data_IF_633502183816
#
_entry.id   IF_633502183816
#
_cell.length_a   1.000
_cell.length_b   1.000
_cell.length_c   1.000
_cell.angle_alpha   90.00
_cell.angle_beta   90.00
_cell.angle_gamma   90.00
#
_symmetry.space_group_name_H-M   'P 1'
#
loop_
_entity.id
_entity.type
_entity.pdbx_description
1 polymer ?
#
# COMPACT_ATOMS: atom_id res chain seq x y z
N UNK A 1 11.03 -0.33 -3.30
CA UNK A 1 11.07 -0.48 -1.85
C UNK A 1 10.25 -1.71 -1.22
N UNK A 2 10.40 -2.56 -0.62
CA UNK A 2 9.42 -3.75 0.02
C UNK A 2 10.53 -3.56 1.43
N UNK A 3 9.52 -3.69 2.59
CA UNK A 3 8.03 -3.28 2.81
C UNK A 3 7.68 -1.72 3.48
N UNK A 4 6.30 -1.27 3.12
CA UNK A 4 6.21 -0.05 4.00
C UNK A 4 6.33 -0.59 5.66
N UNK A 5 6.95 0.14 6.19
CA UNK A 5 7.02 0.06 7.86
C UNK A 5 6.25 1.45 8.72
N UNK A 6 5.92 2.03 7.49
CA UNK A 6 5.28 3.25 8.35
C UNK A 6 4.98 4.14 7.23
N UNK A 7 3.91 5.03 7.28
CA UNK A 7 3.05 6.26 6.32
C UNK A 7 4.89 6.59 5.30
N UNK A 8 4.46 6.39 4.12
CA UNK A 8 5.55 7.16 3.39
C UNK A 8 4.96 8.70 2.11
N UNK A 9 5.34 9.55 2.53
CA UNK A 9 4.89 10.90 1.46
C UNK A 9 6.21 10.61 0.89
N UNK A 10 5.75 11.14 0.11
CA UNK A 10 6.32 11.12 -1.88
C UNK A 10 6.20 12.30 -2.52
N UNK A 11 5.15 13.83 -1.85
CA UNK A 11 5.40 14.74 -2.27
C UNK A 11 6.52 15.52 -2.60
N UNK A 12 7.15 15.12 -1.89
CA UNK A 12 8.50 15.96 -2.40
C UNK A 12 9.36 15.82 -3.50
N UNK A 13 9.02 14.23 -4.18
CA UNK A 13 9.39 13.92 -5.08
C UNK A 13 8.40 13.55 -6.37
N UNK A 14 7.30 13.47 -5.90
CA UNK A 14 6.38 13.50 -6.94
C UNK A 14 5.12 14.65 -7.40
N UNK A 15 4.89 14.76 -8.30
CA UNK A 15 4.37 16.03 -8.56
C UNK A 15 4.96 17.63 -9.28
N UNK A 16 4.29 18.84 -8.95
CA UNK A 16 4.61 19.94 -9.58
C UNK A 16 5.46 20.68 -8.52
N UNK A 17 5.56 19.91 -7.52
CA UNK A 17 6.24 20.52 -5.92
C UNK A 17 7.88 19.83 -5.83
N UNK A 18 8.07 18.94 -6.71
CA UNK A 18 9.60 18.48 -7.21
C UNK A 18 10.82 19.85 -6.98
N UNK A 19 11.12 20.07 -5.61
CA UNK A 19 11.94 21.00 -4.96
C UNK A 19 11.19 22.59 -4.72
N UNK A 20 11.22 23.02 -4.28
CA UNK A 20 11.25 24.34 -3.48
C UNK A 20 12.20 25.64 -4.68
N UNK A 21 11.17 25.81 -5.51
CA UNK A 21 12.20 26.69 -6.77
C UNK A 21 12.10 26.57 -8.02
N UNK A 22 11.82 25.48 -8.39
CA UNK A 22 11.06 24.95 -9.92
C UNK A 22 9.78 24.61 -9.94
N UNK A 23 8.82 25.69 -10.22
CA UNK A 23 7.67 25.44 -11.02
C UNK A 23 8.07 24.59 -12.65
N UNK A 24 7.40 23.98 -12.53
CA UNK A 24 7.32 22.90 -13.66
C UNK A 24 8.60 22.31 -13.92
N UNK A 25 9.09 21.36 -13.26
CA UNK A 25 10.27 20.17 -12.96
C UNK A 25 9.04 18.75 -13.47
N UNK A 26 9.26 18.32 -14.54
CA UNK A 26 8.76 16.57 -14.19
C UNK A 26 8.89 15.77 -12.77
N UNK A 27 7.73 15.05 -12.57
CA UNK A 27 7.90 14.05 -11.84
C UNK A 27 9.51 13.23 -11.78
N UNK A 28 10.12 13.16 -10.67
CA UNK A 28 11.09 12.77 -10.27
C UNK A 28 11.21 10.76 -10.64
N UNK A 29 9.92 10.69 -10.26
CA UNK A 29 9.73 9.44 -9.97
C UNK A 29 8.21 8.97 -10.67
N UNK A 30 8.80 8.15 -11.99
CA UNK A 30 7.73 7.54 -12.79
C UNK A 30 6.70 7.12 -12.58
N UNK A 31 6.87 6.00 -11.53
CA UNK A 31 5.72 5.12 -10.77
C UNK A 31 6.28 4.55 -9.85
N UNK A 32 5.51 4.27 -8.92
CA UNK A 32 5.11 3.77 -7.44
C UNK A 32 4.79 1.98 -6.93
N UNK A 33 5.80 1.26 -6.72
CA UNK A 33 5.30 -0.25 -6.57
C UNK A 33 5.18 -0.51 -4.77
N UNK A 34 3.74 -0.93 -4.97
CA UNK A 34 3.86 -1.10 -3.16
C UNK A 34 3.20 -2.52 -2.80
N UNK A 35 4.22 -2.83 -1.72
CA UNK A 35 3.40 -4.25 -1.43
C UNK A 35 4.10 -4.56 0.00
N UNK A 36 3.69 -5.10 0.75
CA UNK A 36 3.47 -6.13 1.60
C UNK A 36 4.47 -7.31 2.10
N UNK A 37 5.07 -7.58 3.33
CA UNK A 37 5.57 -8.53 3.45
C UNK A 37 5.22 -10.01 3.49
N UNK A 38 5.96 -10.98 2.47
CA UNK A 38 5.65 -12.18 2.68
C UNK A 38 6.58 -13.35 3.73
N UNK A 39 6.28 -14.30 3.58
CA UNK A 39 7.41 -15.04 4.54
C UNK A 39 6.85 -15.60 5.98
N UNK A 40 8.13 -16.29 6.59
CA UNK A 40 7.75 -16.42 8.38
C UNK A 40 8.05 -14.97 9.02
N UNK A 41 7.00 -14.53 9.70
CA UNK A 41 7.83 -13.28 10.39
C UNK A 41 7.40 -12.35 9.75
N UNK A 42 6.74 -12.60 8.42
CA UNK A 42 5.85 -11.21 7.96
C UNK A 42 5.25 -9.97 8.74
N UNK A 43 5.18 -8.91 8.39
CA UNK A 43 4.63 -7.65 9.54
C UNK A 43 3.87 -7.18 8.48
N UNK A 44 2.47 -6.92 9.43
CA UNK A 44 1.20 -6.18 8.58
C UNK A 44 1.53 -4.94 8.11
N UNK A 45 0.76 -4.74 7.19
CA UNK A 45 1.29 -3.34 6.76
C UNK A 45 -0.54 -2.32 6.73
N UNK A 46 0.00 -1.47 7.34
CA UNK A 46 -1.54 -0.39 7.50
C UNK A 46 -2.32 -0.25 6.10
N UNK A 47 -3.67 -0.23 5.90
CA UNK A 47 -4.21 -0.45 4.82
C UNK A 47 -4.26 1.45 4.26
N UNK A 48 -4.28 2.25 4.92
CA UNK A 48 -4.48 3.52 4.98
C UNK A 48 -2.55 4.03 4.25
N UNK A 49 -1.44 3.80 4.42
CA UNK A 49 -0.35 3.96 3.95
C UNK A 49 -1.00 3.17 2.67
N UNK A 50 -0.84 1.73 1.92
CA UNK A 50 -1.10 1.93 0.33
C UNK A 50 -2.49 2.97 -0.32
N UNK A 51 -2.97 3.42 0.98
CA UNK A 51 -4.22 4.17 0.07
C UNK A 51 -3.62 5.83 -0.24
N UNK A 52 -2.57 5.96 0.86
CA UNK A 52 -2.10 7.48 0.96
C UNK A 52 -1.17 7.53 -0.32
N UNK A 53 -0.57 6.28 -0.64
CA UNK A 53 0.09 6.66 -1.77
C UNK A 53 -0.37 6.38 -2.89
N UNK A 54 -1.22 5.88 -3.12
CA UNK A 54 -2.40 5.55 -3.96
C UNK A 54 -3.04 6.77 -4.51
N UNK A 55 -3.48 7.68 -3.73
CA UNK A 55 -3.78 8.74 -3.86
C UNK A 55 -2.79 10.24 -4.01
N UNK A 56 -2.01 10.15 -3.08
CA UNK A 56 -0.79 10.77 -3.72
C UNK A 56 0.07 10.92 -5.35
N UNK A 57 0.02 9.43 -5.77
CA UNK A 57 0.32 9.16 -7.22
C UNK A 57 -1.01 9.33 -8.14
N UNK A 58 -2.32 9.38 -7.92
CA UNK A 58 -3.70 10.05 -8.37
C UNK A 58 -3.04 11.65 -8.54
N UNK A 59 -3.19 12.26 -7.70
CA UNK A 59 -2.65 13.36 -7.28
C UNK A 59 -1.73 13.88 -8.12
N UNK A 60 -0.49 13.17 -8.27
CA UNK A 60 0.64 13.44 -8.88
C UNK A 60 1.04 12.98 -10.83
N UNK A 61 -0.01 12.06 -11.21
CA UNK A 61 -0.63 11.76 -12.66
C UNK A 61 0.78 10.80 -12.64
N UNK A 62 1.19 10.05 -11.72
CA UNK A 62 2.51 8.86 -11.19
C UNK A 62 2.10 7.60 -11.37
N UNK A 63 2.22 6.52 -12.27
CA UNK A 63 2.13 5.39 -12.16
C UNK A 63 1.69 4.43 -10.90
N UNK A 64 0.73 3.69 -10.35
CA UNK A 64 0.44 3.25 -8.65
C UNK A 64 0.20 1.60 -9.16
N UNK A 65 1.16 0.88 -8.60
CA UNK A 65 1.16 -0.53 -8.42
C UNK A 65 1.13 -0.75 -7.47
N UNK A 66 -0.06 -1.67 -7.19
CA UNK A 66 -0.70 -2.40 -5.80
C UNK A 66 0.07 -4.26 -6.09
N UNK A 67 1.32 -4.48 -5.52
CA UNK A 67 1.71 -5.66 -5.79
C UNK A 67 0.46 -6.79 -5.31
N UNK A 68 0.44 -6.86 -3.53
CA UNK A 68 0.08 -7.57 -3.08
C UNK A 68 -0.14 -6.83 -1.64
N UNK A 69 -1.27 -7.75 -0.58
CA UNK A 69 -0.58 -7.56 0.70
C UNK A 69 0.23 -8.37 1.60
N UNK A 70 0.68 -8.97 1.23
CA UNK A 70 1.68 -9.97 1.86
C UNK A 70 0.85 -11.25 2.32
N UNK A 71 1.56 -11.71 3.64
CA UNK A 71 0.79 -12.72 4.70
C UNK A 71 0.10 -12.46 5.26
N UNK A 72 -0.66 -10.70 5.45
CA UNK A 72 -1.46 -9.84 6.30
C UNK A 72 -2.64 -9.36 5.70
N UNK A 73 -4.00 -9.79 5.81
CA UNK A 73 -4.94 -9.19 5.00
C UNK A 73 -6.10 -7.83 6.23
N UNK A 74 -6.37 -6.29 5.85
CA UNK A 74 -7.42 -6.00 6.58
C UNK A 74 -8.90 -6.79 6.66
N UNK A 75 -8.70 -6.51 8.14
CA UNK A 75 -9.92 -8.18 8.74
C UNK A 75 -11.25 -7.98 7.93
N UNK A 76 -11.49 -7.26 6.90
CA UNK A 76 -13.26 -7.23 6.47
C UNK A 76 -12.68 -7.18 4.86
N UNK A 77 -12.02 -7.25 4.52
CA UNK A 77 -11.45 -6.12 2.98
C UNK A 77 -10.99 -7.01 1.57
N UNK A 78 -10.24 -8.21 2.01
CA UNK A 78 -9.69 -9.18 1.20
C UNK A 78 -9.87 -10.87 0.82
N UNK A 79 -10.68 -10.95 1.93
CA UNK A 79 -11.40 -12.22 1.70
C UNK A 79 -12.38 -12.22 1.39
N UNK A 80 -12.70 -12.23 0.09
CA UNK A 80 -14.45 -11.76 -0.04
C UNK A 80 -15.43 -12.52 0.47
N UNK A 81 -15.91 -11.64 1.89
CA UNK A 81 -17.12 -12.37 2.32
C UNK A 81 -17.40 -13.39 3.33
N UNK A 82 -16.03 -14.08 3.00
CA UNK A 82 -16.26 -15.27 3.43
C UNK A 82 -15.63 -15.91 4.85
N UNK A 83 -14.57 -15.19 5.51
CA UNK A 83 -13.92 -15.25 6.47
C UNK A 83 -14.82 -14.45 7.79
N UNK A 84 -16.03 -14.11 7.25
CA UNK A 84 -17.30 -14.14 8.44
C UNK A 84 -17.73 -15.55 8.83
N UNK A 85 -17.02 -16.38 7.92
CA UNK A 85 -17.94 -18.45 8.27
C UNK A 85 -16.54 -19.45 8.41
N UNK A 86 -15.65 -18.36 8.40
CA UNK A 86 -14.41 -19.34 9.06
C UNK A 86 -13.56 -19.44 9.63
N UNK A 87 -13.98 -19.36 11.10
CA UNK A 87 -13.56 -20.14 11.96
C UNK A 87 -12.38 -19.23 12.61
N UNK A 88 -12.37 -17.52 12.95
CA UNK A 88 -11.21 -16.88 12.99
C UNK A 88 -10.71 -17.21 14.63
N UNK A 89 -11.15 -18.07 15.08
CA UNK A 89 -10.55 -18.77 16.22
C UNK A 89 -9.23 -19.01 16.04
N UNK A 90 -8.90 -19.69 14.87
CA UNK A 90 -7.23 -20.33 14.46
C UNK A 90 -6.42 -19.29 13.49
N UNK A 91 -7.32 -18.27 13.04
CA UNK A 91 -6.38 -17.19 12.43
C UNK A 91 -5.60 -16.26 13.33
N UNK A 92 -4.52 -16.23 13.22
CA UNK A 92 -3.44 -15.16 13.97
C UNK A 92 -3.93 -13.72 13.44
N UNK A 93 -4.40 -12.71 14.58
CA UNK A 93 -5.39 -11.57 14.21
C UNK A 93 -4.69 -10.87 15.14
N UNK A 94 -4.37 -9.31 14.70
CA UNK A 94 -3.98 -8.11 15.55
C UNK A 94 -4.76 -6.68 14.91
N UNK A 95 -3.85 -5.63 15.38
CA UNK A 95 -4.68 -4.42 14.97
C UNK A 95 -3.45 -3.49 15.30
N UNK A 96 -3.55 -2.18 14.65
CA UNK A 96 -2.96 -1.15 14.53
C UNK A 96 -3.90 0.24 15.43
N UNK A 97 -3.42 0.37 16.40
CA UNK A 97 -3.61 1.60 17.32
C UNK A 97 -3.83 2.75 16.53
N UNK A 98 -4.30 3.74 17.42
CA UNK A 98 -4.01 5.21 16.97
C UNK A 98 -2.83 6.20 16.79
N UNK A 99 -1.88 5.56 17.19
CA UNK A 99 -0.36 5.76 17.00
C UNK A 99 -0.01 4.84 15.94
N UNK A 100 -0.17 4.34 15.30
CA UNK A 100 -0.23 3.47 14.08
C UNK A 100 0.63 2.03 14.76
N UNK A 101 0.51 2.09 16.18
CA UNK A 101 1.56 0.82 16.92
C UNK A 101 0.63 -0.44 16.28
N UNK A 102 1.52 -1.74 15.84
CA UNK A 102 0.88 -2.80 15.80
C UNK A 102 1.17 -3.72 17.20
N UNK A 103 -0.61 -4.20 17.61
CA UNK A 103 -0.92 -4.86 18.85
C UNK A 103 -1.49 -6.35 18.57
N UNK A 104 -1.31 -7.27 19.22
CA UNK A 104 -1.61 -8.41 19.26
C UNK A 104 -2.77 -8.70 20.21
N UNK A 105 -3.26 -7.79 20.89
CA UNK A 105 -3.88 -8.06 21.87
C UNK A 105 -4.47 -6.41 22.27
N UNK A 106 -5.74 -6.05 22.71
CA UNK A 106 -6.03 -4.69 23.64
C UNK A 106 -7.87 -4.68 23.00
N UNK A 107 -8.30 -3.82 24.04
CA UNK A 107 -9.79 -3.69 22.99
C UNK A 107 -9.85 -3.00 21.40
N UNK A 108 -10.95 -3.92 20.56
CA UNK A 108 -10.87 -4.12 19.49
C UNK A 108 -12.52 -3.21 18.91
N UNK A 109 -12.33 -1.98 19.87
CA UNK A 109 -14.03 -1.16 19.41
C UNK A 109 -13.36 -0.35 18.02
N UNK A 110 -12.58 0.07 17.70
CA UNK A 110 -12.28 0.82 16.44
C UNK A 110 -10.88 1.11 15.80
N UNK A 111 -10.30 -0.18 15.68
CA UNK A 111 -8.93 -0.51 15.06
C UNK A 111 -8.99 -1.12 13.93
N UNK A 112 -7.78 -0.77 13.46
CA UNK A 112 -7.65 -1.32 12.43
C UNK A 112 -7.13 -2.70 12.32
N UNK A 113 -7.92 -3.70 12.13
CA UNK A 113 -7.78 -4.88 12.34
C UNK A 113 -7.08 -5.90 10.79
N UNK A 114 -5.80 -6.68 11.12
CA UNK A 114 -5.14 -7.19 9.91
C UNK A 114 -5.12 -8.92 10.64
N UNK A 115 -5.59 -9.73 9.52
CA UNK A 115 -5.45 -11.16 9.66
C UNK A 115 -4.32 -11.95 8.92
N UNK A 116 -3.85 -12.97 9.70
CA UNK A 116 -2.62 -14.16 8.85
C UNK A 116 -3.39 -14.48 8.06
N UNK A 117 -4.02 -14.55 7.18
CA UNK A 117 -4.31 -15.18 6.14
C UNK A 117 -3.68 -15.80 5.11
N UNK A 118 -2.25 -15.44 4.95
CA UNK A 118 -1.62 -16.26 4.44
C UNK A 118 -1.36 -15.54 2.35
N UNK A 119 -0.07 -15.36 2.43
CA UNK A 119 -0.08 -14.54 0.73
C UNK A 119 -0.92 -14.63 -0.57
N UNK A 120 -1.79 -15.97 -0.65
CA UNK A 120 -2.02 -16.47 -1.43
C UNK A 120 -3.48 -16.03 -1.42
N UNK A 121 -4.08 -16.03 0.05
CA UNK A 121 -5.55 -15.35 0.12
C UNK A 121 -5.38 -14.09 0.12
N UNK A 122 -4.29 -13.17 0.57
CA UNK A 122 -4.01 -11.52 1.38
C UNK A 122 -4.69 -11.67 0.09
N UNK A 123 -4.08 -11.97 -1.27
CA UNK A 123 -4.40 -11.28 -2.69
C UNK A 123 -3.99 -9.97 -2.86
N UNK A 124 -4.42 -9.56 -4.07
CA UNK A 124 -3.52 -8.32 -4.98
C UNK A 124 -4.80 -7.03 -5.10
N UNK A 125 -6.08 -6.88 -4.29
CA UNK A 125 -6.77 -5.98 -4.30
C UNK A 125 -6.39 -5.30 -3.41
N UNK A 126 -6.63 -4.05 -3.57
CA UNK A 126 -6.56 -2.90 -2.67
C UNK A 126 -8.14 -1.85 -2.83
N UNK A 127 -9.14 -2.10 -1.66
CA UNK A 127 -10.11 -1.40 -1.73
C UNK A 127 -11.04 -2.26 -3.09
N UNK A 128 -10.91 -3.69 -3.40
CA UNK A 128 -11.72 -4.35 -4.06
C UNK A 128 -11.45 -4.28 -5.79
N UNK A 129 -10.37 -3.59 -6.05
CA UNK A 129 -9.93 -3.00 -7.36
C UNK A 129 -8.38 -3.78 -7.08
N UNK A 130 -8.30 -4.27 -8.63
CA UNK A 130 -6.53 -4.07 -9.21
C UNK A 130 -5.65 -2.80 -9.17
N UNK A 131 -4.63 -2.85 -8.73
CA UNK A 131 -3.64 -1.59 -9.00
C UNK A 131 -2.51 -2.10 -9.61
N UNK A 132 -2.61 -1.73 -11.33
CA UNK A 132 -1.67 -2.36 -12.24
C UNK A 132 -0.73 -1.76 -12.92
N UNK A 133 -1.10 -0.28 -12.28
CA UNK A 133 -0.13 0.66 -13.64
C UNK A 133 1.37 0.61 -13.55
N UNK A 134 1.46 0.86 -15.06
CA UNK A 134 3.07 1.37 -15.03
C UNK A 134 3.63 2.53 -15.65
N UNK A 135 4.35 3.25 -15.28
CA UNK A 135 4.80 4.55 -15.98
C UNK A 135 5.22 4.17 -17.36
N UNK A 136 4.91 5.23 -17.82
CA UNK A 136 5.06 5.14 -19.36
C UNK A 136 6.51 5.91 -19.98
N UNK A 137 7.04 4.82 -20.40
CA UNK A 137 8.12 4.71 -20.93
C UNK A 137 8.62 5.50 -22.30
N UNK A 138 7.65 5.76 -22.77
CA UNK A 138 7.93 6.07 -23.87
C UNK A 138 7.65 7.69 -24.01
N UNK A 139 7.74 8.21 -22.89
CA UNK A 139 7.53 9.78 -22.28
C UNK A 139 9.33 9.96 -22.57
N UNK A 140 9.55 9.35 -21.76
CA UNK A 140 11.46 9.31 -21.14
C UNK A 140 12.32 9.15 -22.70
N UNK A 141 11.73 8.99 -23.65
CA UNK A 141 12.79 8.70 -24.58
C UNK A 141 13.25 10.20 -25.92
N UNK A 142 12.48 11.30 -25.18
CA UNK A 142 12.27 12.38 -26.14
C UNK A 142 12.91 13.93 -25.42
N UNK A 143 13.80 13.51 -24.32
CA UNK A 143 14.44 14.72 -24.09
C UNK A 143 15.99 14.46 -24.01
N UNK A 144 16.58 14.35 -25.13
CA UNK A 144 18.57 14.46 -25.35
C UNK A 144 18.24 15.76 -25.92
N UNK A 145 19.87 16.13 -25.56
CA UNK A 145 20.11 17.88 -25.73
C UNK A 145 20.20 17.94 -27.28
N UNK A 146 19.51 18.89 -27.67
CA UNK A 146 19.80 19.32 -29.08
C UNK A 146 19.29 21.00 -29.09
#
# INVERSE_FOLDING_TARGET
MEPLLGEVSLYDWIGPWGKPGQLQAPPMIDGVFVGGESGRGARPMHPSWARSLRDQCDDAGVAFHFKQWGEWAPGNSCAGNDLIDRDRRNIASGFFDYNGGWNLSGPNAFRQTMDRVGKKAAGRHLDGRLHDDFPDISAAAGKGPF
#
